data_IF_466247317849
#
_entry.id   IF_466247317849
#
_cell.length_a   1.000
_cell.length_b   1.000
_cell.length_c   1.000
_cell.angle_alpha   90.00
_cell.angle_beta   90.00
_cell.angle_gamma   90.00
#
_symmetry.space_group_name_H-M   'P 1'
#
loop_
_entity.id
_entity.type
_entity.pdbx_description
1 polymer ?
#
# COMPACT_ATOMS: atom_id res chain seq x y z
N UNK A 1 9.53 -12.78 1.36
CA UNK A 1 7.69 -12.71 1.57
C UNK A 1 7.51 -11.71 2.43
N UNK A 2 7.42 -10.77 2.64
CA UNK A 2 7.10 -9.42 3.45
C UNK A 2 5.73 -9.66 4.15
N UNK A 3 5.91 -9.46 5.41
CA UNK A 3 4.63 -9.99 6.49
C UNK A 3 3.62 -8.69 6.13
N UNK A 4 3.94 -7.31 5.55
CA UNK A 4 2.93 -6.48 5.19
C UNK A 4 2.35 -6.87 3.43
N UNK A 5 3.26 -7.35 2.85
CA UNK A 5 2.41 -8.15 1.70
C UNK A 5 0.97 -9.32 2.07
N UNK A 6 1.67 -10.23 2.76
CA UNK A 6 0.54 -11.01 3.34
C UNK A 6 -0.48 -10.29 4.09
N UNK A 7 -0.40 -9.72 4.67
CA UNK A 7 -1.81 -8.54 5.25
C UNK A 7 -2.24 -7.96 4.25
N UNK A 8 -1.52 -7.37 3.21
CA UNK A 8 -2.34 -6.91 2.40
C UNK A 8 -3.22 -7.76 1.53
N UNK A 9 -2.80 -9.22 1.81
CA UNK A 9 -3.71 -10.15 0.88
C UNK A 9 -4.89 -11.19 1.61
N UNK A 10 -4.42 -10.58 3.35
CA UNK A 10 -5.39 -12.00 3.83
C UNK A 10 -6.22 -10.84 4.76
N UNK A 11 -5.99 -9.39 5.23
CA UNK A 11 -6.61 -9.11 6.15
C UNK A 11 -7.78 -7.82 5.51
N UNK A 12 -8.71 -7.92 6.79
CA UNK A 12 -10.06 -6.70 6.03
C UNK A 12 -9.74 -5.13 5.69
N UNK A 13 -10.48 -4.42 5.07
CA UNK A 13 -10.09 -3.51 4.46
C UNK A 13 -9.55 -1.91 5.34
N UNK A 14 -10.34 -2.56 6.74
CA UNK A 14 -9.59 -1.55 7.92
C UNK A 14 -8.55 -1.73 8.30
N UNK A 15 -7.90 -2.89 8.54
CA UNK A 15 -6.74 -3.30 9.42
C UNK A 15 -5.33 -3.37 8.02
N UNK A 16 -5.81 -3.44 6.89
CA UNK A 16 -5.26 -2.99 5.54
C UNK A 16 -4.89 -1.17 5.43
N UNK A 17 -6.08 -0.97 5.85
CA UNK A 17 -6.37 0.93 5.56
C UNK A 17 -5.28 1.51 6.47
N UNK A 18 -5.72 1.17 7.60
CA UNK A 18 -5.28 2.00 8.66
C UNK A 18 -3.40 1.44 8.76
N UNK A 19 -2.81 0.25 7.98
CA UNK A 19 -1.20 -0.06 7.86
C UNK A 19 -0.70 0.51 6.54
N UNK A 20 -1.39 0.44 6.09
CA UNK A 20 -1.26 1.02 4.11
C UNK A 20 -1.15 3.24 4.67
N UNK A 21 -1.89 3.35 5.76
CA UNK A 21 -1.69 4.80 5.89
C UNK A 21 -0.29 4.85 6.67
N UNK A 22 -0.21 3.87 7.55
CA UNK A 22 0.48 4.39 8.75
C UNK A 22 2.10 4.06 7.75
N UNK A 23 2.58 3.25 6.89
CA UNK A 23 3.60 2.61 5.77
C UNK A 23 3.74 4.14 5.13
N UNK A 24 2.84 4.50 4.42
CA UNK A 24 2.72 5.42 3.99
C UNK A 24 3.36 7.17 3.82
N UNK A 25 2.54 7.36 5.33
CA UNK A 25 2.28 8.52 5.79
C UNK A 25 3.18 8.63 7.04
N UNK A 26 3.23 8.03 7.77
CA UNK A 26 3.59 7.63 9.58
C UNK A 26 5.05 6.83 9.66
N UNK A 27 5.15 6.23 8.28
CA UNK A 27 6.57 5.48 8.54
C UNK A 27 8.02 6.62 8.49
N UNK A 28 8.45 6.48 9.31
CA UNK A 28 10.07 7.25 9.78
C UNK A 28 11.02 7.07 8.19
N UNK A 29 11.16 8.28 7.38
CA UNK A 29 12.00 8.10 5.76
C UNK A 29 13.17 6.43 6.27
N UNK A 30 13.72 6.21 7.39
CA UNK A 30 14.40 5.12 7.08
C UNK A 30 13.78 3.77 6.78
N UNK A 31 12.62 3.77 6.95
CA UNK A 31 11.71 2.18 6.94
C UNK A 31 10.50 2.60 6.22
N UNK A 32 10.41 3.90 5.03
CA UNK A 32 9.19 3.81 4.40
C UNK A 32 9.38 2.64 3.42
N UNK A 33 8.56 2.22 2.91
CA UNK A 33 8.50 1.69 1.73
C UNK A 33 8.93 1.93 0.22
N UNK A 34 9.36 0.92 -0.20
CA UNK A 34 9.74 1.27 -1.65
C UNK A 34 8.94 1.48 -2.64
N UNK A 35 8.76 1.78 -4.06
CA UNK A 35 8.05 1.93 -5.28
C UNK A 35 7.78 0.82 -5.51
N UNK A 36 8.90 -0.53 -5.20
CA UNK A 36 8.13 -1.80 -6.23
C UNK A 36 7.05 -2.28 -5.05
N UNK A 37 7.60 -2.10 -4.05
CA UNK A 37 6.57 -2.54 -2.60
C UNK A 37 5.17 -2.11 -2.67
N UNK A 38 5.68 -0.82 -2.88
CA UNK A 38 3.58 0.05 -3.08
C UNK A 38 3.21 -0.37 -4.26
N UNK A 39 4.11 -0.84 -5.16
CA UNK A 39 3.49 -1.13 -6.32
C UNK A 39 2.50 -2.82 -6.37
N UNK A 40 3.73 -3.57 -5.72
CA UNK A 40 3.20 -4.83 -5.39
C UNK A 40 2.15 -4.85 -4.76
N UNK A 41 1.83 -3.62 -3.56
CA UNK A 41 0.88 -3.93 -2.65
C UNK A 41 -0.74 -3.48 -3.74
N UNK A 42 -0.37 -2.14 -4.46
CA UNK A 42 -1.70 -1.98 -5.24
C UNK A 42 -2.25 -3.10 -6.12
N UNK A 43 -1.06 -3.61 -6.64
CA UNK A 43 -1.67 -5.13 -7.64
C UNK A 43 -3.05 -5.80 -6.95
N UNK A 44 -2.24 -6.10 -5.74
CA UNK A 44 -2.88 -6.95 -4.69
C UNK A 44 -4.80 -6.54 -4.22
N UNK A 45 -4.04 -5.00 -3.90
CA UNK A 45 -5.73 -4.28 -3.56
C UNK A 45 -6.42 -4.14 -4.65
N UNK A 46 -5.79 -4.06 -6.00
CA UNK A 46 -6.85 -3.60 -6.72
C UNK A 46 -7.17 -4.78 -7.20
N UNK A 47 -6.61 -6.23 -7.45
CA UNK A 47 -7.07 -7.65 -7.50
C UNK A 47 -8.24 -8.18 -6.44
N UNK A 48 -7.91 -7.57 -5.42
CA UNK A 48 -9.14 -8.15 -4.51
C UNK A 48 -10.62 -7.43 -4.23
N UNK A 49 -10.43 -5.66 -5.20
CA UNK A 49 -11.14 -5.79 -5.82
C UNK A 49 -12.51 -4.71 -4.49
N UNK A 50 -13.64 -4.40 -4.78
CA UNK A 50 -14.00 -3.86 -3.82
C UNK A 50 -13.75 -2.42 -3.12
N UNK A 51 -13.97 -2.95 -1.74
CA UNK A 51 -13.40 -1.40 -1.13
C UNK A 51 -11.82 -1.20 -0.90
N UNK A 52 -11.08 -2.17 -1.46
CA UNK A 52 -9.59 -1.94 -1.50
C UNK A 52 -9.12 -1.60 -3.06
N UNK A 53 -9.76 -1.27 -3.93
CA UNK A 53 -9.73 -0.17 -4.91
C UNK A 53 -9.69 1.07 -4.80
N UNK A 54 -10.02 1.18 -3.47
CA UNK A 54 -9.76 3.03 -2.83
C UNK A 54 -8.42 3.29 -2.32
N UNK A 55 -7.45 1.79 -1.30
CA UNK A 55 -6.46 1.39 -1.26
C UNK A 55 -5.72 1.64 -2.22
N UNK A 56 -5.89 1.16 -3.22
CA UNK A 56 -4.92 0.94 -4.13
C UNK A 56 -4.95 2.08 -4.69
N UNK A 57 -6.01 3.06 -4.96
CA UNK A 57 -5.63 4.14 -5.51
C UNK A 57 -4.64 5.22 -4.99
N UNK A 58 -5.15 4.83 -3.51
CA UNK A 58 -4.05 5.70 -2.70
C UNK A 58 -2.52 5.23 -2.78
N UNK A 59 -1.75 4.12 -2.95
CA UNK A 59 -0.44 3.51 -3.68
C UNK A 59 -0.59 3.87 -4.54
N UNK A 60 -1.16 4.34 -5.88
CA UNK A 60 -0.87 4.58 -7.31
C UNK A 60 -0.53 6.09 -7.07
N UNK A 61 -1.40 6.90 -6.01
CA UNK A 61 -1.51 8.52 -5.55
C UNK A 61 0.48 8.56 -5.27
N UNK A 62 0.93 7.68 -4.60
CA UNK A 62 2.13 7.93 -3.99
C UNK A 62 3.25 7.31 -4.82
N UNK A 63 2.98 6.07 -5.81
CA UNK A 63 4.06 6.10 -6.71
C UNK A 63 4.11 7.03 -7.60
N UNK A 64 2.71 7.72 -8.04
CA UNK A 64 3.42 9.05 -9.13
C UNK A 64 3.75 9.96 -8.35
N UNK A 65 3.68 10.44 -7.43
CA UNK A 65 4.25 11.82 -6.46
C UNK A 65 5.83 11.47 -6.17
N UNK A 66 6.15 9.68 -6.22
CA UNK A 66 7.41 9.40 -5.76
C UNK A 66 8.27 8.89 -7.42
N UNK A 67 7.79 9.24 -8.46
CA UNK A 67 8.37 8.44 -9.67
C UNK A 67 8.32 10.72 -10.34
N UNK A 68 7.73 11.61 -9.43
CA UNK A 68 7.81 12.83 -10.40
C UNK A 68 9.25 13.21 -9.35
N UNK A 69 9.39 12.36 -8.28
CA UNK A 69 10.69 13.28 -7.16
C UNK A 69 11.89 12.96 -7.83
#
# INVERSE_FOLDING_TARGET
MNELTSLMQTETPGIVGETLDFCLYECSIEDAPDAEEVAQWRDILKARGGKFVRLADICQTWLDEEADK
#
